data_IF_263877527298
#
_entry.id   IF_263877527298
#
_cell.length_a   1.000
_cell.length_b   1.000
_cell.length_c   1.000
_cell.angle_alpha   90.00
_cell.angle_beta   90.00
_cell.angle_gamma   90.00
#
_symmetry.space_group_name_H-M   'P 1'
#
loop_
_entity.id
_entity.type
_entity.pdbx_description
1 polymer ?
#
# COMPACT_ATOMS: atom_id res chain seq x y z
N UNK A 1 -7.38 14.79 6.07
CA UNK A 1 -7.76 14.04 4.63
C UNK A 1 -8.28 12.52 5.01
N UNK A 2 -9.04 12.38 3.68
CA UNK A 2 -9.31 11.06 4.00
C UNK A 2 -8.54 10.10 3.23
N UNK A 3 -8.69 8.26 4.39
CA UNK A 3 -8.38 7.59 3.36
C UNK A 3 -9.21 6.64 2.86
N UNK A 4 -9.09 5.76 1.65
CA UNK A 4 -9.75 4.83 1.01
C UNK A 4 -8.83 3.94 0.78
N UNK A 5 -9.36 2.90 0.55
CA UNK A 5 -9.16 1.56 0.21
C UNK A 5 -9.68 1.06 -1.22
N UNK A 6 -9.07 0.74 -2.31
CA UNK A 6 -9.70 -0.23 -3.23
C UNK A 6 -10.16 -1.70 -2.85
N UNK A 7 -10.83 -2.24 -3.88
CA UNK A 7 -11.16 -3.35 -3.23
C UNK A 7 -9.70 -4.58 -3.30
N UNK A 8 -8.97 -3.97 -4.53
CA UNK A 8 -7.59 -5.04 -4.57
C UNK A 8 -6.70 -4.19 -3.29
N UNK A 9 -6.55 -3.63 -2.85
CA UNK A 9 -5.56 -2.70 -1.81
C UNK A 9 -6.35 -4.22 -0.57
N UNK A 10 -7.74 -4.02 -0.39
CA UNK A 10 -8.47 -4.55 1.10
C UNK A 10 -8.17 -6.25 0.74
N UNK A 11 -8.21 -6.41 -0.35
CA UNK A 11 -7.41 -8.10 -0.37
C UNK A 11 -6.10 -8.72 -0.03
N UNK A 12 -5.21 -7.65 -0.53
CA UNK A 12 -3.66 -7.88 -0.70
C UNK A 12 -3.16 -7.57 1.11
N UNK A 13 -3.91 -6.75 1.60
CA UNK A 13 -3.57 -6.34 3.29
C UNK A 13 -4.07 -7.96 3.63
N UNK A 14 -5.41 -7.81 3.76
CA UNK A 14 -5.68 -9.26 3.99
C UNK A 14 -4.74 -10.68 4.00
N UNK A 15 -4.46 -10.91 2.52
CA UNK A 15 -3.54 -11.82 2.33
C UNK A 15 -2.74 -12.19 3.20
N UNK A 16 -1.84 -10.60 2.96
CA UNK A 16 -0.60 -10.44 3.27
C UNK A 16 -0.50 -10.60 4.93
N UNK A 17 -1.79 -10.45 5.61
CA UNK A 17 -2.01 -10.55 7.14
C UNK A 17 -1.68 -12.02 7.42
N UNK A 18 -2.81 -12.53 6.34
CA UNK A 18 -3.15 -14.23 6.73
C UNK A 18 -1.72 -14.63 6.75
N UNK A 19 -1.07 -14.84 5.45
CA UNK A 19 0.46 -15.37 5.58
C UNK A 19 1.49 -14.77 6.63
N UNK A 20 1.41 -13.58 7.01
CA UNK A 20 2.43 -13.90 8.15
C UNK A 20 1.88 -14.75 9.16
N UNK A 21 0.26 -14.74 9.83
CA UNK A 21 0.16 -15.04 10.64
C UNK A 21 0.01 -16.63 10.77
N UNK A 22 0.36 -17.35 9.80
CA UNK A 22 0.16 -18.42 9.74
C UNK A 22 1.58 -18.79 9.58
N UNK A 23 2.97 -17.91 9.46
CA UNK A 23 4.10 -17.70 9.82
C UNK A 23 4.35 -17.87 11.05
N UNK A 24 3.70 -17.33 11.68
CA UNK A 24 4.00 -17.09 13.37
C UNK A 24 2.65 -16.12 13.98
N UNK A 25 2.21 -16.38 15.14
CA UNK A 25 1.18 -16.12 16.30
C UNK A 25 1.60 -14.74 16.48
N UNK A 26 0.64 -13.65 16.22
CA UNK A 26 0.93 -12.56 16.54
C UNK A 26 1.92 -11.85 14.98
N UNK A 27 2.14 -12.37 14.28
CA UNK A 27 2.84 -11.54 13.39
C UNK A 27 2.10 -11.11 12.23
N UNK A 28 1.11 -11.35 12.17
CA UNK A 28 -0.20 -10.98 11.09
C UNK A 28 -0.54 -9.34 11.78
N UNK A 29 -0.78 -9.63 12.53
CA UNK A 29 -0.77 -7.88 13.70
C UNK A 29 0.01 -7.28 13.57
N UNK A 30 1.45 -7.42 13.74
CA UNK A 30 2.28 -6.45 13.41
C UNK A 30 2.41 -6.04 12.12
N UNK A 31 2.44 -6.74 11.23
CA UNK A 31 1.77 -6.40 9.83
C UNK A 31 1.07 -5.09 9.81
N UNK A 32 -0.31 -5.13 9.96
CA UNK A 32 -1.35 -4.52 10.31
C UNK A 32 -0.31 -2.73 11.07
N UNK A 33 -0.29 -3.26 11.96
CA UNK A 33 0.31 -2.08 12.90
C UNK A 33 1.55 -0.91 12.03
N UNK A 34 2.65 -2.28 10.81
CA UNK A 34 3.65 -1.47 10.17
C UNK A 34 2.29 -0.88 9.22
N UNK A 35 1.70 -1.41 8.48
CA UNK A 35 0.92 -0.66 7.46
C UNK A 35 0.35 1.02 7.86
N UNK A 36 -0.14 0.31 9.27
CA UNK A 36 -1.25 1.66 10.00
C UNK A 36 -0.27 2.99 10.01
N UNK A 37 1.28 2.19 10.49
CA UNK A 37 2.42 3.87 10.60
C UNK A 37 2.28 4.35 8.93
N UNK A 38 2.74 3.68 7.89
CA UNK A 38 3.05 3.98 6.73
C UNK A 38 1.84 4.73 6.51
N UNK A 39 0.59 4.70 6.90
CA UNK A 39 -0.50 4.99 6.14
C UNK A 39 -0.67 6.50 6.66
N UNK A 40 -0.43 6.45 8.31
CA UNK A 40 -0.20 7.65 8.90
C UNK A 40 1.03 8.41 8.41
N UNK A 41 1.91 8.03 8.12
CA UNK A 41 2.58 9.17 7.51
C UNK A 41 2.13 9.63 5.99
N UNK A 42 1.73 8.86 5.10
CA UNK A 42 1.29 9.09 3.72
C UNK A 42 0.01 10.23 3.75
N UNK A 43 -0.65 10.15 5.20
CA UNK A 43 -1.52 11.08 5.45
C UNK A 43 -1.23 12.57 6.02
N UNK A 44 0.23 12.33 6.62
CA UNK A 44 0.80 13.86 7.06
C UNK A 44 1.86 14.30 5.90
N UNK A 45 2.30 13.49 4.82
CA UNK A 45 3.06 13.69 4.53
C UNK A 45 3.26 13.31 2.89
N UNK A 46 1.64 13.56 2.11
CA UNK A 46 1.16 12.42 0.96
C UNK A 46 1.88 12.75 -0.61
N UNK A 47 2.83 14.05 -0.03
CA UNK A 47 3.50 13.88 -1.41
C UNK A 47 5.26 13.98 -1.39
N UNK A 48 5.62 13.48 -0.01
CA UNK A 48 6.96 13.20 0.64
C UNK A 48 7.49 11.77 -0.49
N UNK A 49 6.44 10.79 -0.67
CA UNK A 49 7.34 9.90 -1.78
C UNK A 49 7.50 9.82 -2.83
N UNK A 50 8.25 9.40 -3.55
CA UNK A 50 8.39 8.95 -4.96
C UNK A 50 7.05 8.51 -5.73
N UNK A 51 7.02 9.93 -6.45
CA UNK A 51 5.91 9.25 -7.77
C UNK A 51 6.46 8.49 -8.78
N UNK A 52 5.69 7.35 -9.12
CA UNK A 52 5.88 6.36 -9.91
C UNK A 52 4.92 6.73 -11.11
N UNK A 53 4.12 7.05 -11.42
CA UNK A 53 3.52 8.07 -12.58
C UNK A 53 2.90 9.54 -12.46
N UNK A 54 2.08 9.87 -12.78
CA UNK A 54 1.36 11.34 -12.38
C UNK A 54 0.72 11.45 -11.47
N UNK A 55 -0.14 10.16 -10.83
CA UNK A 55 -0.90 10.72 -9.72
C UNK A 55 -0.40 9.61 -8.87
N UNK A 56 0.43 8.47 -8.81
CA UNK A 56 0.78 7.89 -7.82
C UNK A 56 1.83 7.60 -7.44
N UNK A 57 1.59 7.41 -5.94
CA UNK A 57 3.76 7.33 -5.44
C UNK A 57 3.88 6.23 -4.85
N UNK A 58 4.51 5.54 -4.30
CA UNK A 58 4.90 4.77 -4.05
C UNK A 58 5.66 4.88 -2.38
N UNK A 59 5.31 4.51 -1.35
CA UNK A 59 5.92 4.09 0.49
C UNK A 59 6.16 3.06 0.57
N UNK A 60 7.63 2.58 0.78
CA UNK A 60 7.92 1.82 1.27
C UNK A 60 7.41 1.46 2.90
N UNK A 61 7.12 0.29 3.54
CA UNK A 61 6.84 -0.48 4.23
C UNK A 61 8.31 -0.40 5.27
N UNK A 62 8.42 -0.25 6.44
CA UNK A 62 9.33 -0.81 7.65
C UNK A 62 9.16 -2.05 7.79
N UNK A 63 10.03 -2.86 8.20
CA UNK A 63 10.34 -4.31 8.58
C UNK A 63 9.52 -5.78 7.87
N UNK A 64 8.60 -4.71 6.57
CA UNK A 64 7.99 -5.98 6.31
C UNK A 64 7.88 -4.98 4.75
N UNK A 65 8.99 -6.07 3.64
CA UNK A 65 9.22 -6.06 2.89
C UNK A 65 7.76 -5.75 1.41
N UNK A 66 7.01 -4.77 1.92
CA UNK A 66 5.90 -4.42 0.89
C UNK A 66 5.99 -2.64 0.66
N UNK A 67 5.05 -2.64 -0.56
CA UNK A 67 5.26 -1.28 -0.65
C UNK A 67 3.38 -0.96 -0.83
N UNK A 68 2.76 0.73 -0.01
CA UNK A 68 1.78 0.77 -0.20
C UNK A 68 1.98 1.84 -1.95
N UNK A 69 1.28 1.24 -2.65
CA UNK A 69 0.80 2.45 -3.83
C UNK A 69 -0.56 3.04 -3.46
N UNK A 70 -0.42 4.42 -3.67
CA UNK A 70 -1.56 5.04 -3.31
C UNK A 70 -1.63 6.51 -4.40
N UNK A 71 -2.42 7.12 -4.33
CA UNK A 71 -3.20 8.55 -5.15
C UNK A 71 -3.36 9.29 -4.22
N UNK A 72 -3.09 10.52 -3.94
CA UNK A 72 -3.25 11.91 -3.26
C UNK A 72 -3.93 12.43 -4.18
N UNK A 73 -5.40 12.67 -3.94
CA UNK A 73 -5.95 14.01 -4.89
C UNK A 73 -6.74 15.02 -3.84
N UNK A 74 -6.48 15.83 -3.83
CA UNK A 74 -7.71 17.17 -2.78
C UNK A 74 -7.17 16.64 -1.54
N UNK A 75 -8.28 16.41 -1.07
CA UNK A 75 -8.02 15.89 0.71
C UNK A 75 -8.45 14.61 0.85
N UNK A 76 -8.14 13.75 -0.11
CA UNK A 76 -8.16 12.05 0.06
C UNK A 76 -7.10 11.27 -0.75
N UNK A 77 -6.28 10.08 0.22
CA UNK A 77 -5.63 9.32 0.00
C UNK A 77 -6.32 8.23 -0.14
N UNK A 78 -5.79 7.23 -1.67
CA UNK A 78 -6.57 6.28 -2.14
C UNK A 78 -5.47 5.65 -1.98
N UNK A 79 -5.57 4.12 -1.21
CA UNK A 79 -4.60 2.80 -1.29
C UNK A 79 -5.23 2.18 -2.12
N UNK A 80 -4.34 2.11 -3.24
CA UNK A 80 -4.04 0.96 -4.53
C UNK A 80 -3.96 -0.20 -4.49
N UNK A 81 -2.64 -0.32 -4.18
CA UNK A 81 -2.42 -1.68 -4.01
C UNK A 81 -1.38 -1.57 -2.27
N UNK A 82 -1.19 -2.87 -2.09
CA UNK A 82 -0.41 -3.22 -1.33
C UNK A 82 0.39 -4.57 -1.80
N UNK A 83 1.78 -4.27 -2.16
CA UNK A 83 2.35 -5.33 -2.83
C UNK A 83 4.12 -5.96 -2.41
N UNK A 84 4.15 -7.03 -2.35
CA UNK A 84 5.89 -7.19 -1.78
C UNK A 84 7.13 -6.59 -2.91
N UNK A 85 7.79 -6.41 -2.33
CA UNK A 85 8.85 -5.51 -3.29
C UNK A 85 9.57 -6.77 -4.08
N UNK A 86 9.12 -7.93 -3.69
CA UNK A 86 10.00 -9.13 -5.12
C UNK A 86 8.93 -8.81 -5.97
N UNK A 87 7.51 -8.61 -6.02
CA UNK A 87 7.05 -8.85 -7.08
C UNK A 87 7.24 -7.83 -8.51
N UNK A 88 6.93 -9.12 -9.79
CA UNK A 88 6.99 -7.94 -10.72
C UNK A 88 6.55 -6.88 -11.03
N UNK A 89 7.31 -5.09 -11.14
CA UNK A 89 6.61 -4.24 -11.63
C UNK A 89 5.38 -4.13 -12.22
N UNK A 90 5.67 -5.11 -13.48
CA UNK A 90 4.75 -5.25 -14.41
C UNK A 90 3.26 -5.32 -14.03
N UNK A 91 2.98 -6.25 -13.09
CA UNK A 91 1.99 -6.62 -12.38
C UNK A 91 0.78 -5.26 -11.73
N UNK A 92 1.70 -4.25 -11.11
CA UNK A 92 0.97 -3.42 -10.18
C UNK A 92 0.81 -2.48 -11.66
N UNK A 93 2.02 -2.19 -12.37
CA UNK A 93 2.12 -0.99 -13.11
C UNK A 93 0.77 -1.37 -14.49
N UNK A 94 0.34 -2.48 -15.11
CA UNK A 94 -0.92 -2.77 -15.69
C UNK A 94 -1.52 -2.08 -14.98
N UNK A 95 -2.34 -2.70 -13.46
CA UNK A 95 -3.67 -2.46 -12.41
C UNK A 95 -3.32 -1.13 -12.98
N UNK A 96 -2.22 -0.35 -12.09
CA UNK A 96 -2.31 1.53 -12.49
C UNK A 96 -2.95 2.14 -13.74
N UNK A 97 -2.38 1.26 -15.49
CA UNK A 97 -3.01 1.59 -16.22
C UNK A 97 -4.15 1.37 -16.50
N UNK A 98 -4.81 -0.31 -15.78
CA UNK A 98 -6.64 -0.78 -16.32
C UNK A 98 -6.70 0.72 -15.06
N UNK A 99 -6.96 1.38 -14.10
CA UNK A 99 -7.64 2.20 -13.58
C UNK A 99 -7.39 3.84 -14.20
N UNK A 100 -6.66 3.87 -14.83
CA UNK A 100 -6.44 5.31 -15.56
C UNK A 100 -5.68 6.09 -14.88
N UNK A 101 -4.85 5.42 -13.70
CA UNK A 101 -4.14 6.55 -13.80
C UNK A 101 -2.64 6.60 -13.81
#
# INVERSE_FOLDING_TARGET
>A
MKLKFSIVAEREIEAAADYYEIQQAGLGLQFIEELDRAQTFILQFPYAWSPISKRVRRCLMRRFPYSVIYTAQGNTVTIVTVVHQSRDPEKWQTLIRELGL
#
